data_IF_919641284307
#
_entry.id   IF_919641284307
#
_cell.length_a   1.000
_cell.length_b   1.000
_cell.length_c   1.000
_cell.angle_alpha   90.00
_cell.angle_beta   90.00
_cell.angle_gamma   90.00
#
_symmetry.space_group_name_H-M   'P 1'
#
loop_
_entity.id
_entity.type
_entity.pdbx_description
1 polymer ?
#
# COMPACT_ATOMS: atom_id res chain seq x y z
N UNK A 1 60.09 20.01 -33.17
CA UNK A 1 60.66 21.61 -33.12
C UNK A 1 59.37 22.22 -33.45
N UNK A 2 58.70 22.96 -32.35
CA UNK A 2 58.48 24.39 -32.28
C UNK A 2 57.46 24.60 -33.59
N UNK A 3 56.50 25.43 -33.94
CA UNK A 3 55.66 26.56 -33.30
C UNK A 3 54.38 26.74 -33.06
N UNK A 4 53.81 27.59 -31.90
CA UNK A 4 52.46 27.82 -32.12
C UNK A 4 51.50 29.14 -33.01
N UNK A 5 50.54 28.94 -32.80
CA UNK A 5 50.14 30.43 -31.98
C UNK A 5 48.05 29.70 -32.65
N UNK A 6 46.84 31.13 -32.17
CA UNK A 6 45.85 30.67 -32.13
C UNK A 6 45.29 31.67 -33.36
N UNK A 7 43.74 30.57 -33.27
CA UNK A 7 42.50 31.24 -33.70
C UNK A 7 42.43 32.45 -35.26
N UNK A 8 41.19 32.54 -35.68
CA UNK A 8 39.71 32.69 -35.46
C UNK A 8 38.20 32.20 -36.04
N UNK A 9 37.44 32.63 -34.81
CA UNK A 9 36.32 33.07 -35.62
C UNK A 9 34.85 32.49 -36.05
N UNK A 10 34.02 31.63 -35.37
CA UNK A 10 32.27 31.41 -35.53
C UNK A 10 32.07 32.15 -36.73
N UNK A 11 31.03 30.74 -37.36
CA UNK A 11 29.44 31.25 -37.86
C UNK A 11 28.99 29.81 -38.29
N UNK A 12 27.27 29.86 -37.69
CA UNK A 12 26.33 29.31 -38.28
C UNK A 12 25.81 28.29 -37.87
N UNK A 13 24.33 28.34 -37.44
CA UNK A 13 23.22 27.93 -37.42
C UNK A 13 22.21 28.28 -36.28
N UNK A 14 21.41 29.37 -36.86
CA UNK A 14 20.35 29.30 -37.29
C UNK A 14 19.64 28.62 -36.46
N UNK A 15 18.27 29.49 -36.25
CA UNK A 15 16.89 29.69 -34.99
C UNK A 15 16.16 29.64 -36.37
N UNK A 16 14.63 29.17 -36.14
CA UNK A 16 13.38 30.34 -36.41
C UNK A 16 12.14 30.29 -35.10
N UNK A 17 11.93 31.50 -35.00
CA UNK A 17 11.03 31.56 -34.18
C UNK A 17 9.54 31.58 -34.59
N UNK A 18 8.80 31.75 -33.96
CA UNK A 18 7.33 32.28 -33.97
C UNK A 18 6.28 30.88 -34.66
N UNK A 19 5.43 30.50 -33.79
CA UNK A 19 4.43 29.93 -34.16
C UNK A 19 3.37 30.76 -32.69
N UNK A 20 2.61 31.74 -33.52
CA UNK A 20 1.20 32.50 -33.32
C UNK A 20 0.11 31.32 -32.52
N UNK A 21 0.19 31.88 -31.73
CA UNK A 21 -1.51 31.72 -30.97
C UNK A 21 -2.90 31.18 -31.64
N UNK A 22 -3.83 30.38 -31.89
CA UNK A 22 -4.60 30.37 -32.38
C UNK A 22 -5.68 29.80 -30.88
N UNK A 23 -6.52 30.50 -30.29
CA UNK A 23 -7.31 30.24 -29.28
C UNK A 23 -8.54 29.63 -29.54
N UNK A 24 -8.54 28.24 -29.09
CA UNK A 24 -10.41 27.52 -28.51
C UNK A 24 -10.27 26.39 -28.16
N UNK A 25 -10.39 25.81 -26.83
CA UNK A 25 -11.56 27.06 -25.83
C UNK A 25 -12.53 25.29 -25.12
N UNK A 26 -11.99 25.02 -24.24
CA UNK A 26 -12.52 23.68 -23.38
C UNK A 26 -11.77 22.47 -23.97
N UNK A 27 -11.27 21.52 -22.36
CA UNK A 27 -11.73 21.27 -21.57
C UNK A 27 -10.69 20.78 -20.55
N UNK A 28 -10.25 21.28 -19.33
CA UNK A 28 -9.61 21.00 -18.27
C UNK A 28 -9.65 20.10 -17.55
N UNK A 29 -8.52 18.83 -18.24
CA UNK A 29 -7.85 17.88 -17.46
C UNK A 29 -6.62 17.70 -17.25
N UNK A 30 -6.35 18.61 -16.02
CA UNK A 30 -4.72 18.93 -15.75
C UNK A 30 -3.86 17.29 -15.07
N UNK A 31 -3.69 16.67 -16.31
CA UNK A 31 -2.01 15.92 -15.78
C UNK A 31 -0.88 16.77 -14.99
N UNK A 32 -0.83 16.72 -13.83
CA UNK A 32 0.18 17.04 -13.11
C UNK A 32 0.16 16.37 -11.67
N UNK A 33 0.88 15.15 -11.47
CA UNK A 33 1.02 14.86 -9.57
C UNK A 33 2.46 13.95 -10.69
N UNK A 34 3.36 14.33 -10.78
CA UNK A 34 4.41 13.20 -10.17
C UNK A 34 5.25 14.07 -9.05
N UNK A 35 5.41 13.20 -8.00
CA UNK A 35 6.68 13.32 -7.44
C UNK A 35 6.53 14.58 -6.02
N UNK A 36 5.60 14.42 -4.62
CA UNK A 36 5.28 15.08 -4.09
C UNK A 36 5.24 14.17 -2.43
N UNK A 37 5.96 14.20 -1.74
CA UNK A 37 5.71 13.45 -0.46
C UNK A 37 5.22 14.23 0.60
N UNK A 38 3.71 14.28 0.49
CA UNK A 38 2.68 14.38 1.43
C UNK A 38 1.69 14.08 2.01
N UNK A 39 2.20 13.33 3.34
CA UNK A 39 1.05 12.12 4.06
C UNK A 39 1.06 12.83 5.24
N UNK A 40 0.97 14.55 4.56
CA UNK A 40 0.32 15.01 6.02
C UNK A 40 -0.45 15.32 7.00
N UNK A 41 -0.30 14.75 8.25
CA UNK A 41 -1.36 13.82 8.89
C UNK A 41 -2.39 14.03 9.36
N UNK A 42 -3.59 13.55 8.94
CA UNK A 42 -4.92 13.72 9.15
C UNK A 42 -5.20 13.43 11.29
N UNK A 43 -5.36 14.49 11.71
CA UNK A 43 -4.93 14.45 13.58
C UNK A 43 -5.92 13.39 14.10
N UNK A 44 -7.12 12.50 13.63
CA UNK A 44 -8.09 12.29 13.54
C UNK A 44 -7.93 10.50 13.26
N UNK A 45 -7.35 9.42 13.18
CA UNK A 45 -7.27 8.44 12.98
C UNK A 45 -8.44 7.73 13.59
N UNK A 46 -9.99 8.08 12.84
CA UNK A 46 -11.62 7.98 13.04
C UNK A 46 -11.43 6.95 11.90
N UNK A 47 -11.73 5.98 12.12
CA UNK A 47 -12.21 4.95 10.56
C UNK A 47 -13.95 5.58 10.73
N UNK A 48 -14.30 5.92 9.48
CA UNK A 48 -15.61 6.55 9.26
C UNK A 48 -16.52 5.24 9.80
N UNK A 49 -17.55 5.88 10.60
CA UNK A 49 -18.76 4.54 11.19
C UNK A 49 -19.07 3.77 10.01
N UNK A 50 -19.14 3.88 8.63
CA UNK A 50 -19.47 3.17 7.80
C UNK A 50 -19.17 2.04 7.58
N UNK A 51 -17.74 1.84 8.30
CA UNK A 51 -17.18 0.53 8.65
C UNK A 51 -17.90 -0.49 9.64
N UNK A 52 -18.53 -0.37 10.24
CA UNK A 52 -19.15 -1.12 11.35
C UNK A 52 -20.48 -1.91 11.08
N UNK A 53 -20.59 -1.71 9.66
CA UNK A 53 -21.94 -2.32 8.99
C UNK A 53 -22.00 -3.61 8.02
N UNK A 54 -21.80 -4.43 8.90
CA UNK A 54 -21.99 -5.96 7.58
C UNK A 54 -23.48 -6.37 6.90
N UNK A 55 -23.48 -5.95 5.66
CA UNK A 55 -24.64 -6.13 4.94
C UNK A 55 -25.51 -7.97 5.48
N UNK A 56 -26.35 -7.87 5.50
CA UNK A 56 -26.55 -8.74 7.01
C UNK A 56 -26.35 -10.24 6.04
N UNK A 57 -25.86 -11.41 7.37
CA UNK A 57 -25.54 -12.76 7.39
C UNK A 57 -26.56 -13.78 6.99
N UNK A 58 -26.35 -14.59 5.75
CA UNK A 58 -27.17 -15.54 5.10
C UNK A 58 -26.31 -16.89 6.27
N UNK A 59 -27.71 -17.48 6.63
CA UNK A 59 -27.24 -18.93 7.69
C UNK A 59 -25.42 -20.15 7.49
N UNK A 60 -25.63 -19.83 8.55
CA UNK A 60 -24.19 -20.94 9.03
C UNK A 60 -24.52 -21.99 8.39
N UNK A 61 -23.73 -22.36 7.36
CA UNK A 61 -23.15 -23.42 7.19
C UNK A 61 -21.75 -23.51 7.79
N UNK A 62 -21.33 -24.45 8.48
CA UNK A 62 -19.97 -24.63 9.37
C UNK A 62 -18.54 -24.57 8.67
N UNK A 63 -18.57 -22.70 7.82
CA UNK A 63 -17.72 -22.33 7.11
C UNK A 63 -16.76 -23.07 7.19
N UNK A 64 -15.47 -23.89 6.49
CA UNK A 64 -14.70 -24.37 6.79
C UNK A 64 -13.53 -23.52 7.39
N UNK A 65 -12.26 -23.88 7.93
CA UNK A 65 -11.83 -22.65 8.37
C UNK A 65 -10.35 -21.99 7.64
N UNK A 66 -10.41 -20.64 7.18
CA UNK A 66 -9.97 -19.66 6.31
C UNK A 66 -8.67 -20.38 7.09
N UNK A 67 -7.86 -20.87 5.85
CA UNK A 67 -6.02 -20.90 5.77
C UNK A 67 -5.80 -19.74 5.15
N UNK A 68 -4.43 -19.34 5.35
CA UNK A 68 -3.80 -18.46 4.44
C UNK A 68 -2.14 -19.35 4.14
N UNK A 69 -2.04 -19.65 3.23
CA UNK A 69 -0.80 -19.75 2.51
C UNK A 69 0.39 -18.94 2.05
N UNK A 70 1.53 -19.03 2.23
CA UNK A 70 2.57 -18.60 1.68
C UNK A 70 2.76 -18.51 0.43
N UNK A 71 2.79 -16.97 -0.59
CA UNK A 71 2.68 -17.45 -1.98
C UNK A 71 3.99 -16.95 -2.03
N UNK A 72 4.59 -17.41 -3.35
CA UNK A 72 5.83 -16.71 -4.13
C UNK A 72 5.49 -15.08 -4.47
N UNK A 73 5.95 -13.89 -3.77
CA UNK A 73 5.75 -12.43 -4.03
C UNK A 73 4.94 -12.07 -5.07
N UNK A 74 5.76 -12.76 -6.46
CA UNK A 74 5.47 -11.84 -7.80
C UNK A 74 4.31 -12.55 -8.36
N UNK A 75 3.61 -14.05 -7.52
CA UNK A 75 2.87 -14.88 -7.57
C UNK A 75 2.06 -13.92 -6.84
N UNK A 76 1.77 -13.76 -5.94
CA UNK A 76 0.67 -13.44 -5.20
C UNK A 76 0.24 -11.87 -5.40
N UNK A 77 1.18 -10.77 -5.89
CA UNK A 77 1.41 -9.37 -6.82
C UNK A 77 0.00 -9.64 -7.79
N UNK A 78 0.88 -10.49 -8.36
CA UNK A 78 0.08 -10.70 -10.20
C UNK A 78 -1.37 -11.03 -10.19
N UNK A 79 -1.60 -12.03 -8.94
CA UNK A 79 -2.91 -12.65 -8.72
C UNK A 79 -3.87 -11.77 -8.12
N UNK A 80 -3.00 -10.53 -7.14
CA UNK A 80 -4.05 -9.56 -6.97
C UNK A 80 -4.35 -8.43 -7.94
N UNK A 81 -3.71 -8.25 -8.28
CA UNK A 81 -3.75 -7.29 -10.17
C UNK A 81 -4.86 -8.21 -11.03
N UNK A 82 -4.79 -8.93 -11.04
CA UNK A 82 -5.66 -9.85 -11.82
C UNK A 82 -6.96 -9.85 -11.06
N UNK A 83 -7.17 -10.17 -9.54
CA UNK A 83 -8.43 -10.17 -9.00
C UNK A 83 -9.05 -8.56 -9.34
N UNK A 84 -8.25 -7.23 -9.13
CA UNK A 84 -8.82 -6.28 -9.05
C UNK A 84 -8.88 -5.70 -10.40
N UNK A 85 -8.46 -6.61 -11.60
CA UNK A 85 -8.93 -6.35 -12.55
C UNK A 85 -10.58 -7.20 -13.03
N UNK A 86 -10.65 -7.72 -12.58
CA UNK A 86 -11.83 -8.83 -12.38
C UNK A 86 -13.08 -7.78 -11.99
N UNK A 87 -12.54 -7.28 -10.79
CA UNK A 87 -13.32 -5.85 -9.53
C UNK A 87 -13.65 -4.60 -10.83
N UNK A 88 -13.24 -4.95 -12.11
CA UNK A 88 -13.69 -3.51 -13.13
C UNK A 88 -12.76 -2.61 -13.01
N UNK A 89 -11.21 -2.64 -12.63
CA UNK A 89 -10.12 -1.85 -12.07
C UNK A 89 -9.50 -1.89 -13.34
N UNK A 90 -9.04 -0.33 -13.78
CA UNK A 90 -8.07 -0.74 -14.93
C UNK A 90 -6.87 -1.76 -14.77
N UNK A 91 -5.70 -2.29 -15.85
CA UNK A 91 -5.13 -2.96 -15.36
C UNK A 91 -3.73 -1.96 -14.80
N UNK A 92 -3.59 -0.50 -14.93
CA UNK A 92 -2.31 0.35 -14.71
C UNK A 92 -3.40 0.52 -13.02
N UNK A 93 -4.43 0.80 -12.97
CA UNK A 93 -5.32 1.42 -11.61
C UNK A 93 -5.09 -0.11 -10.68
N UNK A 94 -5.47 -1.38 -11.05
CA UNK A 94 -4.85 -2.67 -10.24
C UNK A 94 -3.59 -2.77 -9.68
N UNK A 95 -2.67 -2.38 -10.77
CA UNK A 95 -1.19 -2.56 -10.23
C UNK A 95 -1.06 -1.26 -9.57
N UNK A 96 -1.65 0.08 -9.63
CA UNK A 96 -0.99 1.33 -8.05
C UNK A 96 -2.23 0.92 -7.28
N UNK A 97 -3.33 0.12 -6.80
CA UNK A 97 -3.44 -0.27 -6.14
C UNK A 97 -2.25 -1.42 -5.03
N UNK A 98 -2.19 -2.31 -5.95
CA UNK A 98 -1.25 -3.10 -5.09
C UNK A 98 0.29 -2.58 -4.93
N UNK A 99 0.35 -2.25 -5.81
CA UNK A 99 1.91 -1.52 -5.03
C UNK A 99 1.47 -0.45 -4.18
N UNK A 100 0.89 0.49 -3.96
CA UNK A 100 0.40 1.11 -2.88
C UNK A 100 0.53 0.63 -1.78
N UNK A 101 -0.75 -0.12 -1.44
CA UNK A 101 -0.64 -1.65 -1.00
C UNK A 101 0.76 -1.89 -0.11
N UNK A 102 1.47 -2.57 -0.49
CA UNK A 102 2.54 -2.59 -0.45
C UNK A 102 3.60 -1.81 0.29
N UNK A 103 3.30 -0.78 -0.63
CA UNK A 103 4.17 0.28 0.04
C UNK A 103 3.92 1.27 1.44
N UNK A 104 2.43 1.09 1.08
CA UNK A 104 1.64 1.53 2.74
C UNK A 104 2.43 0.30 4.08
N UNK A 105 2.42 -0.85 3.56
CA UNK A 105 2.41 -1.60 4.86
C UNK A 105 4.21 -1.64 5.44
N UNK A 106 5.01 -1.36 4.12
CA UNK A 106 6.53 -0.65 4.80
C UNK A 106 6.64 0.45 4.95
N UNK A 107 5.69 1.46 4.99
CA UNK A 107 5.70 2.81 5.97
C UNK A 107 5.75 3.04 6.62
N UNK A 108 3.89 1.82 7.51
CA UNK A 108 3.88 1.75 8.63
C UNK A 108 4.46 0.28 9.07
N UNK A 109 5.14 -0.62 8.65
CA UNK A 109 6.11 -1.14 9.67
C UNK A 109 7.09 -0.60 10.48
N UNK A 110 7.84 0.53 9.04
CA UNK A 110 9.17 1.62 9.99
C UNK A 110 8.29 2.68 10.49
N UNK A 111 6.56 3.32 10.99
CA UNK A 111 6.61 4.11 11.57
C UNK A 111 5.95 3.78 13.15
N UNK A 112 5.69 2.52 12.79
CA UNK A 112 5.02 1.70 13.91
C UNK A 112 6.36 0.71 15.08
N UNK A 113 7.57 1.00 14.17
CA UNK A 113 8.83 0.37 15.32
C UNK A 113 9.93 0.72 14.48
N UNK A 114 10.69 0.69 15.83
CA UNK A 114 12.24 1.44 15.08
C UNK A 114 12.76 0.09 15.20
N UNK A 115 12.66 -0.94 15.59
CA UNK A 115 13.11 -2.41 15.74
C UNK A 115 13.59 -2.76 13.86
N UNK A 116 12.49 -2.12 13.22
CA UNK A 116 12.29 -2.08 11.61
C UNK A 116 13.55 -1.29 10.59
N UNK A 117 14.76 -2.39 11.09
CA UNK A 117 15.66 -1.77 10.38
C UNK A 117 15.40 -0.72 9.29
N UNK A 118 16.40 0.64 8.98
CA UNK A 118 16.53 1.38 8.30
C UNK A 118 17.15 0.62 6.54
N UNK A 119 17.67 -0.43 6.75
CA UNK A 119 18.62 -1.18 5.66
C UNK A 119 17.07 -1.15 4.53
N UNK A 120 16.35 -0.38 3.51
CA UNK A 120 16.16 -0.55 2.37
C UNK A 120 16.53 -1.95 1.84
N UNK A 121 16.02 -3.03 2.08
CA UNK A 121 16.09 -3.86 1.02
C UNK A 121 16.50 -5.04 1.80
N UNK A 122 16.49 -4.95 2.90
CA UNK A 122 16.87 -6.52 3.17
C UNK A 122 15.91 -7.55 4.13
N UNK A 123 15.15 -6.80 4.74
CA UNK A 123 13.83 -7.76 4.98
C UNK A 123 12.86 -8.24 4.22
N UNK A 124 13.35 -9.32 3.50
CA UNK A 124 12.30 -10.03 2.56
C UNK A 124 10.79 -9.79 2.86
N UNK A 125 10.13 -10.06 2.23
CA UNK A 125 8.79 -9.87 2.79
C UNK A 125 7.84 -11.50 2.35
N UNK A 126 6.79 -11.85 3.00
CA UNK A 126 6.06 -13.25 2.90
C UNK A 126 4.61 -12.20 1.78
N UNK A 127 4.09 -12.54 0.82
CA UNK A 127 2.83 -12.42 1.30
C UNK A 127 1.97 -13.68 1.04
N UNK A 128 0.90 -13.89 1.93
CA UNK A 128 -0.19 -14.29 2.13
C UNK A 128 -1.43 -14.85 1.59
N UNK A 129 -2.21 -15.16 0.83
CA UNK A 129 -2.88 -15.87 0.01
C UNK A 129 -4.11 -16.29 1.26
N UNK A 130 -5.22 -16.10 1.56
CA UNK A 130 -6.30 -16.74 2.19
C UNK A 130 -7.19 -17.35 1.62
N UNK A 131 -7.81 -18.66 1.63
CA UNK A 131 -8.78 -19.46 1.35
C UNK A 131 -10.19 -18.67 1.03
N UNK A 132 -10.39 -17.50 1.63
CA UNK A 132 -11.82 -16.72 1.21
C UNK A 132 -11.25 -15.46 0.40
N UNK A 133 -10.34 -15.37 -0.17
CA UNK A 133 -9.64 -14.34 -1.35
C UNK A 133 -9.44 -13.14 -0.14
N UNK A 134 -8.87 -13.34 1.13
CA UNK A 134 -8.56 -12.21 1.52
C UNK A 134 -6.53 -12.24 1.87
N UNK A 135 -5.96 -11.47 1.87
CA UNK A 135 -4.54 -11.42 1.86
C UNK A 135 -3.63 -10.39 2.62
N UNK A 136 -2.16 -10.73 3.23
CA UNK A 136 -1.73 -9.75 4.05
C UNK A 136 -0.21 -10.01 3.39
N UNK A 137 0.13 -8.94 3.83
CA UNK A 137 2.12 -9.23 3.67
C UNK A 137 2.66 -8.92 5.01
N UNK A 138 3.90 -9.46 5.65
CA UNK A 138 4.51 -10.01 6.94
C UNK A 138 5.89 -9.72 6.39
N UNK A 139 6.87 -9.23 7.42
CA UNK A 139 8.15 -9.58 7.49
C UNK A 139 8.65 -10.97 7.02
N UNK A 140 9.87 -11.44 6.91
CA UNK A 140 10.31 -12.72 6.99
C UNK A 140 11.45 -12.70 7.94
N UNK A 141 10.98 -12.64 8.97
CA UNK A 141 11.46 -12.54 10.53
C UNK A 141 11.12 -13.55 11.64
N UNK A 142 11.77 -13.86 12.20
CA UNK A 142 11.59 -14.44 13.57
C UNK A 142 11.92 -12.98 14.89
N UNK A 143 11.84 -12.42 13.95
CA UNK A 143 12.37 -10.92 14.86
C UNK A 143 11.02 -10.56 16.05
N UNK A 144 10.69 -10.27 17.49
CA UNK A 144 9.92 -9.77 17.58
C UNK A 144 9.88 -8.50 17.31
N UNK A 145 9.31 -7.60 17.29
CA UNK A 145 8.72 -6.04 17.75
C UNK A 145 8.42 -5.52 18.35
N UNK A 146 8.93 -3.82 18.97
CA UNK A 146 8.25 -3.02 19.87
C UNK A 146 8.01 -2.36 18.60
N UNK A 147 6.08 -2.43 18.97
CA UNK A 147 5.13 -1.52 18.36
C UNK A 147 4.49 -0.47 18.58
N UNK A 148 4.43 1.01 18.69
CA UNK A 148 3.87 1.77 19.13
C UNK A 148 3.06 2.69 18.04
N UNK A 149 1.83 2.92 18.31
CA UNK A 149 0.76 3.51 17.54
C UNK A 149 0.31 4.91 18.38
N UNK A 150 1.08 5.98 17.78
CA UNK A 150 1.41 7.22 18.24
C UNK A 150 -0.87 7.27 18.12
N UNK A 151 -1.27 6.81 17.22
CA UNK A 151 -2.84 7.83 16.92
C UNK A 151 -3.95 7.22 18.07
N UNK A 152 -3.40 5.77 18.56
CA UNK A 152 -4.49 5.54 19.77
C UNK A 152 -3.69 4.84 20.59
N UNK A 153 -2.28 5.65 21.04
CA UNK A 153 -1.54 5.56 22.28
C UNK A 153 -1.28 3.49 22.09
N UNK A 154 -1.36 2.89 21.58
CA UNK A 154 -0.90 1.59 21.59
C UNK A 154 0.76 1.20 21.98
N UNK A 155 0.77 0.43 22.94
CA UNK A 155 2.43 0.08 22.67
C UNK A 155 2.34 -1.25 22.99
N UNK A 156 3.36 -2.29 22.28
CA UNK A 156 3.61 -3.51 22.69
C UNK A 156 4.18 -4.34 22.28
N UNK A 157 4.68 -5.85 21.85
CA UNK A 157 5.65 -6.81 21.22
C UNK A 157 4.77 -7.00 20.75
N UNK A 158 5.16 -7.16 19.13
CA UNK A 158 4.51 -8.68 18.09
C UNK A 158 5.56 -8.93 17.51
N UNK A 159 5.07 -10.48 17.37
CA UNK A 159 5.83 -11.18 16.11
C UNK A 159 5.85 -10.65 14.44
N UNK A 160 7.10 -10.66 13.62
CA UNK A 160 6.81 -10.52 12.21
C UNK A 160 5.48 -11.03 11.75
N UNK A 161 4.62 -11.92 12.02
CA UNK A 161 3.39 -12.26 11.50
C UNK A 161 2.04 -11.20 11.29
N UNK A 162 2.49 -10.84 13.24
CA UNK A 162 1.13 -9.66 14.26
C UNK A 162 1.86 -8.70 12.95
N UNK A 163 3.13 -8.14 13.48
CA UNK A 163 3.13 -6.67 12.90
C UNK A 163 2.59 -6.87 11.48
N UNK A 164 2.78 -7.32 10.13
CA UNK A 164 2.55 -8.06 9.05
C UNK A 164 0.84 -7.57 8.48
N UNK A 165 0.31 -8.72 9.58
CA UNK A 165 -0.84 -8.39 9.55
C UNK A 165 -1.51 -7.03 10.37
N UNK A 166 -1.23 -6.20 11.31
CA UNK A 166 -1.52 -5.25 11.67
C UNK A 166 -1.48 -4.00 10.56
N UNK A 167 -0.13 -3.97 9.90
CA UNK A 167 0.06 -3.07 9.10
C UNK A 167 -0.76 -2.98 7.58
N UNK A 168 -0.74 -4.08 6.99
CA UNK A 168 -2.04 -4.47 6.33
C UNK A 168 -2.88 -4.58 6.16
N UNK A 169 -3.53 -4.27 7.45
CA UNK A 169 -5.09 -3.82 8.15
C UNK A 169 -5.08 -2.40 7.95
N UNK A 170 -3.98 -1.37 8.60
CA UNK A 170 -4.05 -0.11 8.25
C UNK A 170 -3.88 0.55 6.72
N UNK A 171 -3.36 -0.30 6.08
CA UNK A 171 -3.13 0.05 4.29
C UNK A 171 -4.47 -0.23 4.12
N UNK A 172 -4.87 -1.41 4.39
CA UNK A 172 -6.20 -2.03 3.71
C UNK A 172 -7.62 -0.80 3.81
N UNK A 173 -7.73 -0.53 5.57
CA UNK A 173 -8.44 0.90 5.86
C UNK A 173 -8.23 1.58 5.36
N UNK A 174 -6.44 2.54 4.87
CA UNK A 174 -7.14 3.68 3.93
C UNK A 174 -7.43 3.29 2.26
N UNK A 175 -7.42 2.14 1.59
CA UNK A 175 -7.95 1.64 0.45
C UNK A 175 -9.46 1.59 0.35
N UNK A 176 -9.95 0.94 1.38
CA UNK A 176 -11.60 0.99 1.67
C UNK A 176 -11.86 2.25 1.47
N UNK A 177 -11.41 3.68 2.11
CA UNK A 177 -11.52 4.83 1.92
C UNK A 177 -12.22 5.27 0.54
N UNK A 178 -11.52 4.64 -0.57
CA UNK A 178 -12.32 5.08 -1.97
C UNK A 178 -13.99 4.35 -2.19
N UNK A 179 -14.28 3.72 -1.22
CA UNK A 179 -15.68 3.15 -0.86
C UNK A 179 -16.39 1.80 -1.92
N UNK A 180 -14.54 1.08 -2.52
CA UNK A 180 -14.88 0.39 -3.77
C UNK A 180 -15.07 -1.40 -2.54
N UNK A 181 -16.13 -2.13 -2.67
CA UNK A 181 -16.64 -3.21 -1.85
C UNK A 181 -15.44 -4.36 -2.18
N UNK A 182 -14.81 -4.33 -2.76
CA UNK A 182 -13.66 -5.25 -2.93
C UNK A 182 -12.86 -4.91 -1.80
N UNK A 183 -12.60 -3.91 -1.56
CA UNK A 183 -11.42 -3.60 -0.76
C UNK A 183 -11.84 -3.30 0.89
N UNK A 184 -13.10 -3.12 0.72
CA UNK A 184 -13.77 -2.96 2.24
C UNK A 184 -14.03 -4.14 2.52
N UNK A 185 -14.31 -5.38 1.66
CA UNK A 185 -14.38 -6.92 1.98
C UNK A 185 -12.97 -7.59 1.97
N UNK A 186 -11.94 -7.02 1.92
CA UNK A 186 -10.82 -7.44 2.04
C UNK A 186 -10.20 -7.21 3.31
N UNK A 187 -10.28 -6.02 3.81
CA UNK A 187 -10.12 -5.53 5.11
C UNK A 187 -10.70 -6.31 6.35
N UNK A 188 -12.38 -6.63 5.80
CA UNK A 188 -12.78 -7.29 6.69
C UNK A 188 -12.43 -8.87 6.90
N UNK A 189 -11.94 -9.14 5.59
CA UNK A 189 -11.69 -10.86 5.42
C UNK A 189 -10.66 -10.93 6.23
N UNK A 190 -9.35 -9.96 6.04
CA UNK A 190 -8.19 -10.22 6.78
C UNK A 190 -8.48 -9.89 8.56
N UNK A 191 -9.17 -9.33 9.15
CA UNK A 191 -9.53 -8.63 10.32
C UNK A 191 -10.07 -10.05 11.03
N UNK A 192 -11.33 -10.77 10.13
CA UNK A 192 -11.71 -12.09 10.75
C UNK A 192 -11.14 -13.06 10.64
N UNK A 193 -9.85 -13.63 10.13
CA UNK A 193 -8.70 -14.06 10.07
C UNK A 193 -7.94 -13.66 11.34
N UNK A 194 -7.52 -12.43 11.24
CA UNK A 194 -6.51 -11.88 11.82
C UNK A 194 -6.85 -12.45 13.76
N UNK A 195 -8.56 -12.23 13.75
CA UNK A 195 -9.39 -12.48 15.53
C UNK A 195 -8.71 -13.63 16.12
N UNK A 196 -8.73 -14.66 15.17
CA UNK A 196 -7.96 -15.87 15.46
C UNK A 196 -6.77 -16.20 15.67
N UNK A 197 -5.46 -15.39 15.66
CA UNK A 197 -4.84 -15.34 15.79
C UNK A 197 -4.00 -15.44 17.12
N UNK A 198 -3.21 -15.66 17.36
CA UNK A 198 -2.67 -15.69 19.34
C UNK A 198 -2.38 -14.94 19.44
N UNK A 199 -1.95 -13.59 18.87
CA UNK A 199 -1.36 -12.82 19.17
C UNK A 199 -2.93 -11.73 19.02
N UNK A 200 -3.69 -12.19 18.46
CA UNK A 200 -5.30 -10.85 18.11
C UNK A 200 -5.47 -9.72 19.38
N UNK A 201 -5.07 -10.28 21.00
CA UNK A 201 -5.60 -9.11 21.80
C UNK A 201 -4.47 -7.94 21.19
N UNK A 202 -2.90 -8.07 21.20
CA UNK A 202 -1.93 -7.15 20.22
C UNK A 202 -2.45 -6.44 19.29
N UNK A 203 -2.67 -7.21 17.92
CA UNK A 203 -3.19 -6.92 16.72
C UNK A 203 -4.40 -6.28 17.14
N UNK A 204 -5.45 -6.54 17.42
CA UNK A 204 -6.76 -5.61 17.83
C UNK A 204 -6.73 -4.10 18.93
N UNK A 205 -5.69 -4.06 19.72
CA UNK A 205 -5.27 -2.92 20.58
C UNK A 205 -4.55 -2.52 20.16
N UNK A 206 -3.82 -2.53 18.70
CA UNK A 206 -3.19 -1.53 17.88
C UNK A 206 -3.95 -1.18 16.80
N UNK A 207 -4.82 -1.44 16.65
CA UNK A 207 -6.14 -1.45 15.11
C UNK A 207 -7.08 -0.33 15.62
N UNK A 208 -7.40 -0.57 16.82
CA UNK A 208 -8.79 -0.08 17.81
C UNK A 208 -8.81 1.68 17.31
#
# INVERSE_FOLDING_TARGET
MEKSSRLPSVAGSTRPTDLHLRHFGGERHRTLFLLNPLWDVSPKGQVPLFFWRKPGMTQMTKTPAVTAENTDWMTGFYKLVSVLVQQEFSQDSATLHVVSFTQMCYAYARRFSQDYGEDYGSDFWHWYTQSDGGFFVCPQTEKTYRVEVHSNYYRGEMSAQALGMTVSLYALCVLAESGHDFLIESYHRLRDFAVRHPEWAAIGGAID
#
